data_IF_052994183373
#
_entry.id   IF_052994183373
#
_cell.length_a   1.000
_cell.length_b   1.000
_cell.length_c   1.000
_cell.angle_alpha   90.00
_cell.angle_beta   90.00
_cell.angle_gamma   90.00
#
_symmetry.space_group_name_H-M   'P 1'
#
loop_
_entity.id
_entity.type
_entity.pdbx_description
1 polymer ?
#
# COMPACT_ATOMS: atom_id res chain seq x y z
N UNK A 1 -7.08 15.46 -10.89
CA UNK A 1 -6.55 14.08 -10.45
C UNK A 1 -6.84 14.36 -8.75
N UNK A 2 -6.88 13.88 -7.69
CA UNK A 2 -7.06 13.96 -6.05
C UNK A 2 -6.09 13.93 -5.71
N UNK A 3 -5.39 13.95 -4.36
CA UNK A 3 -4.52 13.98 -3.92
C UNK A 3 -4.43 12.56 -3.30
N UNK A 4 -5.13 11.79 -3.12
CA UNK A 4 -5.32 9.96 -2.93
C UNK A 4 -4.84 9.61 -4.01
N UNK A 5 -4.91 9.85 -5.12
CA UNK A 5 -4.28 9.02 -6.48
C UNK A 5 -2.64 9.43 -6.91
N UNK A 6 -2.38 10.82 -6.68
CA UNK A 6 -1.28 11.89 -6.69
C UNK A 6 -0.61 10.64 -5.49
N UNK A 7 -0.91 10.15 -4.62
CA UNK A 7 0.26 9.58 -3.20
C UNK A 7 0.70 8.29 -4.10
N UNK A 8 -0.36 7.42 -4.44
CA UNK A 8 -0.19 6.43 -4.68
C UNK A 8 0.91 6.60 -6.18
N UNK A 9 0.76 7.37 -6.95
CA UNK A 9 1.56 8.05 -8.69
C UNK A 9 2.90 8.47 -7.84
N UNK A 10 3.28 8.88 -6.50
CA UNK A 10 4.48 9.81 -6.18
C UNK A 10 5.51 9.29 -6.67
N UNK A 11 5.68 7.77 -5.97
CA UNK A 11 7.24 7.22 -6.13
C UNK A 11 7.66 6.83 -7.79
N UNK A 12 6.52 6.74 -8.88
CA UNK A 12 6.71 6.51 -10.44
C UNK A 12 6.56 7.72 -10.53
N UNK A 13 6.39 9.06 -9.96
CA UNK A 13 6.41 9.91 -10.67
C UNK A 13 8.19 10.66 -10.45
N UNK A 14 8.60 10.46 -9.15
CA UNK A 14 9.86 11.09 -9.47
C UNK A 14 11.03 9.44 -9.47
N UNK A 15 10.22 8.73 -9.98
CA UNK A 15 11.45 7.91 -10.64
C UNK A 15 11.62 7.73 -12.30
N UNK A 16 10.61 8.81 -12.64
CA UNK A 16 10.24 8.80 -14.18
C UNK A 16 9.65 7.66 -14.75
N UNK A 17 8.94 7.03 -14.44
CA UNK A 17 8.75 5.39 -15.12
C UNK A 17 6.96 5.51 -15.73
N UNK A 18 6.47 6.56 -14.98
CA UNK A 18 4.91 7.14 -15.58
C UNK A 18 5.08 7.14 -16.87
N UNK A 19 3.59 7.12 -17.48
CA UNK A 19 3.19 6.94 -18.59
C UNK A 19 3.12 8.79 -18.86
N UNK A 20 3.60 9.30 -20.13
CA UNK A 20 3.31 11.00 -20.71
C UNK A 20 2.48 10.97 -20.23
N UNK A 21 0.58 10.50 -20.56
CA UNK A 21 -0.39 11.27 -20.25
C UNK A 21 -0.37 11.30 -18.27
N UNK A 22 -0.10 10.24 -17.43
CA UNK A 22 -0.38 10.26 -16.56
C UNK A 22 0.82 11.31 -15.53
N UNK A 23 1.75 11.49 -16.23
CA UNK A 23 2.70 12.84 -16.16
C UNK A 23 2.03 13.87 -16.14
N UNK A 24 1.40 14.05 -17.23
CA UNK A 24 0.66 15.26 -17.41
C UNK A 24 -0.28 15.93 -16.78
N UNK A 25 -1.02 14.44 -16.03
CA UNK A 25 -2.47 14.76 -14.87
C UNK A 25 -1.45 14.93 -13.37
N UNK A 26 -0.58 14.49 -13.30
CA UNK A 26 0.24 14.47 -12.12
C UNK A 26 0.48 16.46 -12.23
N UNK A 27 1.02 16.85 -13.24
CA UNK A 27 1.61 18.05 -13.42
C UNK A 27 0.57 19.03 -13.14
N UNK A 28 -0.50 19.03 -13.77
CA UNK A 28 -1.64 19.62 -13.71
C UNK A 28 -1.92 19.51 -12.19
N UNK A 29 -2.23 18.53 -11.55
CA UNK A 29 -2.63 18.55 -10.26
C UNK A 29 -1.25 19.62 -9.36
N UNK A 30 -0.05 19.20 -9.36
CA UNK A 30 0.70 20.09 -8.85
C UNK A 30 1.12 21.46 -9.22
N UNK A 31 0.43 22.09 -9.89
CA UNK A 31 0.05 23.54 -9.99
C UNK A 31 -1.01 24.18 -9.48
N UNK A 32 -1.55 23.51 -8.82
CA UNK A 32 -3.39 23.87 -7.90
C UNK A 32 -3.14 23.60 -6.41
N UNK A 33 -2.42 22.62 -6.00
CA UNK A 33 -1.91 22.27 -4.98
C UNK A 33 -0.72 21.64 -4.26
N UNK A 34 -0.50 23.02 -3.34
CA UNK A 34 0.41 23.01 -2.51
C UNK A 34 1.06 21.57 -1.30
N UNK A 35 -0.27 21.15 -1.00
CA UNK A 35 0.17 20.00 0.16
C UNK A 35 1.39 18.79 -1.17
N UNK A 36 0.35 19.00 -2.39
CA UNK A 36 1.42 17.65 -3.03
C UNK A 36 2.28 17.99 -3.52
N UNK A 37 2.65 19.14 -3.51
CA UNK A 37 4.41 19.89 -4.25
C UNK A 37 5.09 19.89 -3.06
N UNK A 38 4.80 20.23 -1.31
CA UNK A 38 5.40 19.79 -0.70
C UNK A 38 5.88 17.94 -0.29
N UNK A 39 4.58 17.48 -0.48
CA UNK A 39 5.53 15.88 -0.74
C UNK A 39 6.10 15.47 -1.62
N UNK A 40 5.86 15.69 -3.16
CA UNK A 40 6.97 16.07 -3.71
C UNK A 40 8.58 16.65 -3.82
N UNK A 41 8.30 17.01 -2.98
CA UNK A 41 10.15 18.24 -2.81
C UNK A 41 10.40 16.96 -1.37
N UNK A 42 9.59 16.65 -0.17
CA UNK A 42 10.25 15.78 0.58
C UNK A 42 10.77 14.63 -0.17
N UNK A 43 9.47 13.73 -1.15
CA UNK A 43 9.73 12.53 -1.97
C UNK A 43 11.16 12.45 -2.51
N UNK A 44 12.05 13.80 -3.35
CA UNK A 44 13.01 14.91 -3.92
C UNK A 44 14.18 14.21 -3.10
N UNK A 45 13.98 15.28 -1.67
CA UNK A 45 15.05 14.88 -0.94
C UNK A 45 15.22 13.36 -0.18
N UNK A 46 14.20 12.81 -0.03
CA UNK A 46 14.64 11.20 0.57
C UNK A 46 15.65 10.94 -0.88
N UNK A 47 15.17 10.88 -1.73
CA UNK A 47 16.01 9.70 -3.32
C UNK A 47 17.18 10.47 -2.61
N UNK A 48 17.35 11.92 -2.93
CA UNK A 48 18.92 12.21 -3.36
C UNK A 48 19.54 11.99 -1.98
N UNK A 49 19.04 11.91 -0.62
CA UNK A 49 19.62 11.10 0.12
C UNK A 49 20.36 9.71 0.17
N UNK A 50 19.37 8.93 -0.54
CA UNK A 50 20.00 7.30 -0.84
C UNK A 50 20.76 7.38 -2.14
N UNK A 51 20.73 8.31 -2.71
CA UNK A 51 21.48 8.55 -3.74
C UNK A 51 22.98 8.74 -3.27
N UNK A 52 23.00 9.91 -1.85
CA UNK A 52 24.52 10.02 -1.69
C UNK A 52 25.01 8.92 -0.88
N UNK A 53 24.40 8.23 -0.90
CA UNK A 53 25.53 7.17 -0.17
C UNK A 53 25.72 6.31 -0.49
N UNK A 54 27.24 6.17 0.35
CA UNK A 54 28.74 5.44 -0.40
C UNK A 54 28.26 4.08 -1.11
N UNK A 55 28.80 3.87 -2.64
CA UNK A 55 28.87 3.12 -3.21
C UNK A 55 29.76 1.97 -2.98
N UNK A 56 29.57 0.84 -2.94
CA UNK A 56 31.13 -0.10 -2.76
C UNK A 56 31.04 -0.96 -3.52
N UNK A 57 31.86 -1.43 -4.10
CA UNK A 57 32.51 -2.25 -4.99
C UNK A 57 32.34 -3.57 -4.66
N UNK A 58 31.58 -4.54 -5.74
CA UNK A 58 31.17 -5.67 -5.10
C UNK A 58 32.34 -6.57 -5.49
N UNK A 59 33.13 -7.74 -4.25
CA UNK A 59 34.07 -8.26 -4.39
C UNK A 59 34.51 -8.93 -5.94
N UNK A 60 35.28 -9.33 -7.09
CA UNK A 60 35.79 -10.20 -7.66
C UNK A 60 35.01 -11.26 -7.71
N UNK A 61 35.05 -12.00 -6.81
CA UNK A 61 34.98 -13.19 -6.40
C UNK A 61 33.44 -13.48 -6.72
N UNK A 62 32.39 -12.83 -6.25
CA UNK A 62 30.69 -12.13 -6.48
C UNK A 62 30.38 -11.48 -7.94
N UNK A 63 31.37 -10.68 -8.51
CA UNK A 63 31.39 -10.39 -9.79
C UNK A 63 31.00 -11.61 -10.83
N UNK A 64 32.31 -12.02 -10.65
CA UNK A 64 32.64 -13.15 -11.67
C UNK A 64 31.96 -14.64 -11.80
N UNK A 65 30.93 -14.43 -10.66
CA UNK A 65 29.73 -15.73 -9.97
C UNK A 65 28.72 -14.99 -10.95
N UNK A 66 28.15 -14.03 -10.59
CA UNK A 66 27.01 -13.63 -11.20
C UNK A 66 26.48 -13.16 -12.65
N UNK A 67 28.09 -12.99 -13.19
CA UNK A 67 28.44 -13.18 -14.54
C UNK A 67 28.12 -14.66 -15.55
N UNK A 68 29.07 -15.56 -14.52
CA UNK A 68 28.77 -16.86 -15.11
C UNK A 68 26.71 -17.85 -14.74
N UNK A 69 26.54 -17.26 -13.75
CA UNK A 69 24.97 -17.46 -13.56
C UNK A 69 24.00 -16.89 -14.33
N UNK A 70 24.34 -15.67 -14.93
CA UNK A 70 23.18 -14.61 -15.69
C UNK A 70 22.83 -15.12 -16.73
N UNK A 71 24.27 -16.20 -17.69
CA UNK A 71 23.40 -16.79 -18.73
C UNK A 71 22.84 -18.32 -18.67
N UNK A 72 23.00 -19.06 -17.39
CA UNK A 72 22.17 -20.00 -17.45
C UNK A 72 20.92 -19.71 -16.95
N UNK A 73 20.30 -18.89 -15.93
CA UNK A 73 18.87 -18.31 -15.68
C UNK A 73 18.18 -17.78 -16.73
N UNK A 74 18.60 -16.86 -17.67
CA UNK A 74 18.49 -16.67 -19.36
C UNK A 74 17.49 -17.88 -20.36
N UNK A 75 18.78 -18.53 -19.93
CA UNK A 75 18.09 -19.93 -21.19
C UNK A 75 16.86 -21.03 -20.27
N UNK A 76 16.49 -20.36 -19.19
CA UNK A 76 15.52 -21.29 -18.50
C UNK A 76 14.15 -20.68 -18.49
N UNK A 77 13.22 -20.74 -19.44
CA UNK A 77 11.66 -20.37 -19.26
C UNK A 77 11.44 -20.25 -17.98
N UNK A 78 12.12 -19.65 -16.84
CA UNK A 78 10.99 -19.32 -15.59
C UNK A 78 9.58 -18.55 -16.19
N UNK A 79 9.10 -18.63 -16.59
CA UNK A 79 7.36 -18.82 -16.81
C UNK A 79 7.56 -20.10 -16.32
N UNK A 80 7.68 -20.46 -15.08
CA UNK A 80 6.96 -21.67 -14.38
C UNK A 80 5.56 -21.50 -14.37
N UNK A 81 4.80 -22.13 -15.41
CA UNK A 81 3.42 -22.22 -15.61
C UNK A 81 2.77 -21.84 -14.65
N UNK A 82 2.35 -20.97 -14.41
CA UNK A 82 1.12 -20.63 -13.82
C UNK A 82 0.23 -21.60 -14.10
N UNK A 83 0.37 -22.60 -13.39
CA UNK A 83 -1.07 -23.64 -13.10
C UNK A 83 -1.85 -22.69 -12.90
N UNK A 84 -2.57 -21.92 -13.77
CA UNK A 84 -4.35 -21.80 -14.00
C UNK A 84 -4.89 -23.17 -13.67
N UNK A 85 -5.24 -23.36 -12.36
CA UNK A 85 -6.38 -23.94 -12.20
C UNK A 85 -7.44 -23.83 -12.62
N UNK A 86 -7.48 -24.69 -13.57
CA UNK A 86 -8.74 -24.85 -14.81
C UNK A 86 -9.97 -24.06 -14.37
N UNK A 87 -10.38 -22.80 -14.97
CA UNK A 87 -11.34 -22.47 -15.39
C UNK A 87 -12.36 -22.97 -16.83
N UNK A 88 -12.49 -23.93 -15.95
CA UNK A 88 -13.46 -24.88 -17.43
C UNK A 88 -13.86 -23.28 -18.16
N UNK A 89 -13.75 -23.70 -19.36
CA UNK A 89 -14.53 -22.82 -20.58
C UNK A 89 -15.85 -24.06 -20.52
N UNK A 90 -16.86 -22.81 -20.07
CA UNK A 90 -18.52 -23.08 -20.32
C UNK A 90 -18.55 -23.19 -21.93
N UNK A 91 -18.23 -23.97 -22.82
CA UNK A 91 -18.87 -24.28 -24.37
C UNK A 91 -20.26 -24.20 -24.14
N UNK A 92 -21.33 -23.40 -23.95
CA UNK A 92 -22.81 -23.21 -24.71
C UNK A 92 -23.28 -22.70 -25.53
N UNK A 93 -23.02 -22.83 -27.04
CA UNK A 93 -23.88 -22.25 -27.34
C UNK A 93 -24.97 -23.38 -27.42
N UNK A 94 -26.29 -22.41 -27.25
CA UNK A 94 -27.73 -22.42 -27.42
C UNK A 94 -28.68 -23.11 -26.03
N UNK A 95 -29.19 -22.03 -26.44
CA UNK A 95 -30.30 -21.45 -25.86
C UNK A 95 -31.45 -21.69 -24.53
N UNK A 96 -32.98 -20.98 -23.90
CA UNK A 96 -33.82 -20.52 -24.74
C UNK A 96 -34.30 -19.41 -24.15
N UNK A 97 -34.85 -18.82 -24.63
CA UNK A 97 -35.98 -17.59 -25.03
C UNK A 97 -36.81 -17.21 -23.54
N UNK A 98 -36.58 -17.59 -22.29
CA UNK A 98 -37.18 -17.94 -21.06
C UNK A 98 -36.76 -16.86 -19.77
N UNK A 99 -35.45 -15.80 -20.15
CA UNK A 99 -34.55 -15.09 -19.19
C UNK A 99 -35.30 -13.67 -19.81
N UNK A 100 -36.78 -13.14 -20.31
CA UNK A 100 -37.20 -11.69 -20.38
C UNK A 100 -38.03 -11.57 -19.36
N UNK A 101 -38.81 -12.80 -18.32
CA UNK A 101 -39.67 -12.34 -17.58
C UNK A 101 -39.37 -11.49 -16.17
N UNK A 102 -38.32 -12.22 -15.78
CA UNK A 102 -37.53 -12.14 -14.18
C UNK A 102 -37.10 -10.55 -14.15
N UNK A 103 -36.90 -9.82 -15.16
CA UNK A 103 -36.40 -8.18 -15.11
C UNK A 103 -37.27 -7.14 -14.54
N UNK A 104 -38.86 -7.72 -14.18
CA UNK A 104 -40.01 -7.23 -13.40
C UNK A 104 -40.31 -7.28 -12.23
N UNK A 105 -39.76 -8.12 -11.36
CA UNK A 105 -39.84 -8.62 -10.33
C UNK A 105 -39.38 -8.65 -8.78
N UNK A 106 -37.75 -8.06 -9.18
CA UNK A 106 -37.02 -7.36 -8.07
C UNK A 106 -36.45 -6.23 -7.99
N UNK A 107 -37.23 -4.94 -8.81
CA UNK A 107 -37.17 -4.02 -8.74
C UNK A 107 -37.61 -2.87 -6.92
N UNK A 108 -38.55 -3.59 -7.08
CA UNK A 108 -38.82 -2.49 -5.46
C UNK A 108 -38.05 -3.22 -4.31
N UNK A 109 -37.56 -4.41 -4.56
CA UNK A 109 -36.41 -4.89 -2.99
C UNK A 109 -35.05 -4.17 -2.98
N UNK A 110 -34.98 -3.79 -4.36
CA UNK A 110 -33.43 -3.43 -4.19
C UNK A 110 -33.91 -1.74 -4.41
N UNK A 111 -34.72 -1.18 -4.61
CA UNK A 111 -35.11 0.15 -3.84
C UNK A 111 -35.06 0.63 -2.54
N UNK A 112 -35.90 -0.65 -1.54
CA UNK A 112 -36.16 -0.18 -0.17
C UNK A 112 -34.44 -0.63 0.17
N UNK A 113 -33.82 -1.46 0.35
CA UNK A 113 -32.61 -1.74 0.44
C UNK A 113 -31.73 -0.74 0.57
N UNK A 114 -31.22 0.24 -0.72
CA UNK A 114 -30.98 1.23 -1.55
C UNK A 114 -31.44 2.42 -0.38
N UNK A 115 -32.93 2.79 -0.04
CA UNK A 115 -33.39 3.74 1.18
C UNK A 115 -32.60 3.77 2.35
N UNK A 116 -32.71 2.35 2.90
CA UNK A 116 -32.49 2.09 4.24
C UNK A 116 -30.97 2.26 4.31
N UNK A 117 -29.92 1.66 3.36
CA UNK A 117 -28.82 2.36 3.28
C UNK A 117 -28.18 3.50 3.34
N UNK A 118 -29.40 4.44 2.35
CA UNK A 118 -29.37 6.01 2.72
C UNK A 118 -29.39 6.59 3.50
N UNK A 119 -31.03 6.07 4.75
CA UNK A 119 -30.97 6.48 5.90
C UNK A 119 -29.94 5.54 6.91
N UNK A 120 -29.44 4.80 6.76
CA UNK A 120 -28.11 4.53 8.25
C UNK A 120 -27.03 5.10 7.81
N UNK A 121 -26.75 5.67 6.33
CA UNK A 121 -25.71 6.63 6.07
C UNK A 121 -25.80 8.01 6.82
N UNK A 122 -27.39 8.07 7.04
CA UNK A 122 -27.71 9.77 7.31
C UNK A 122 -27.92 9.48 8.85
N UNK A 123 -27.43 8.92 9.50
CA UNK A 123 -27.91 8.46 10.95
C UNK A 123 -26.30 9.13 11.81
N UNK A 124 -26.70 10.15 12.54
CA UNK A 124 -25.57 10.44 13.51
C UNK A 124 -24.86 9.10 14.23
N UNK A 125 -23.60 8.93 13.70
CA UNK A 125 -23.18 7.95 14.77
C UNK A 125 -21.99 8.59 15.41
N UNK A 126 -22.69 9.39 16.79
CA UNK A 126 -21.84 9.82 17.72
C UNK A 126 -20.71 8.87 17.99
N UNK A 127 -20.56 7.83 18.12
CA UNK A 127 -19.68 7.09 18.63
C UNK A 127 -17.99 6.94 17.51
N UNK A 128 -18.01 7.66 16.46
CA UNK A 128 -16.80 8.10 15.28
C UNK A 128 -15.62 8.95 16.18
N UNK A 129 -15.80 9.74 17.00
CA UNK A 129 -15.08 10.65 17.29
C UNK A 129 -14.46 10.77 18.28
N UNK A 130 -14.50 9.36 19.23
CA UNK A 130 -13.78 9.18 20.73
C UNK A 130 -12.60 7.66 20.54
N UNK A 131 -13.68 6.81 18.83
CA UNK A 131 -12.41 5.74 19.23
C UNK A 131 -11.16 6.22 18.25
N UNK A 132 -11.13 7.28 17.22
CA UNK A 132 -9.79 7.79 16.62
C UNK A 132 -9.07 9.13 17.67
N UNK A 133 -9.57 9.32 18.75
CA UNK A 133 -9.11 10.15 19.75
C UNK A 133 -8.60 9.33 20.91
N UNK A 134 -8.94 8.24 21.46
CA UNK A 134 -8.28 7.21 21.83
C UNK A 134 -7.46 6.56 21.80
N UNK A 135 -7.53 6.21 20.24
CA UNK A 135 -5.67 5.33 19.32
C UNK A 135 -4.62 6.43 19.33
N UNK A 136 -5.03 8.03 19.08
CA UNK A 136 -3.71 8.52 19.28
C UNK A 136 -3.12 8.90 20.48
N UNK A 137 -4.44 9.10 21.24
CA UNK A 137 -3.80 9.26 22.89
C UNK A 137 -3.00 7.77 23.45
N UNK A 138 -3.59 6.47 22.94
CA UNK A 138 -2.46 5.43 23.38
C UNK A 138 -1.24 5.67 22.63
N UNK A 139 -1.18 6.14 21.28
CA UNK A 139 -0.08 5.73 20.37
C UNK A 139 0.81 7.24 21.54
N UNK A 140 0.26 7.99 21.87
CA UNK A 140 1.03 9.32 22.13
C UNK A 140 1.80 8.68 23.67
N UNK A 141 0.95 7.99 24.53
CA UNK A 141 1.46 7.75 25.57
C UNK A 141 2.23 6.13 25.50
N UNK A 142 2.46 5.44 24.60
CA UNK A 142 3.07 4.33 24.12
C UNK A 142 4.44 4.94 24.01
N UNK A 143 4.71 6.54 22.87
CA UNK A 143 5.71 6.74 22.42
C UNK A 143 6.59 7.43 23.21
N UNK A 144 5.54 8.13 24.36
CA UNK A 144 6.52 8.46 25.76
C UNK A 144 7.03 7.52 26.57
N UNK A 145 6.43 6.71 26.87
CA UNK A 145 7.03 5.48 27.61
C UNK A 145 8.43 4.73 27.19
N UNK A 146 7.95 4.59 25.97
CA UNK A 146 9.47 4.06 24.92
C UNK A 146 10.32 5.36 25.27
N UNK A 147 10.08 6.18 25.09
CA UNK A 147 11.58 7.38 25.44
C UNK A 147 11.89 7.09 26.12
N UNK A 148 11.13 7.23 27.47
CA UNK A 148 11.75 6.95 29.20
C UNK A 148 12.64 5.82 29.32
N UNK A 149 11.99 4.83 28.34
CA UNK A 149 13.21 3.65 28.58
C UNK A 149 14.77 3.46 27.99
N UNK A 150 14.26 4.54 26.96
CA UNK A 150 16.19 4.56 25.81
C UNK A 150 16.31 5.40 27.07
N UNK A 151 15.91 6.82 27.63
CA UNK A 151 16.61 7.63 28.52
C UNK A 151 17.42 6.89 29.57
N UNK A 152 16.46 5.44 30.20
CA UNK A 152 16.90 5.07 31.56
C UNK A 152 17.89 3.75 31.00
N UNK A 153 18.03 3.18 29.66
CA UNK A 153 18.88 2.59 29.08
C UNK A 153 20.53 3.27 28.76
N UNK A 154 20.41 4.47 28.31
CA UNK A 154 21.60 4.55 28.23
C UNK A 154 22.82 4.93 29.18
N UNK A 155 22.27 4.73 30.86
CA UNK A 155 22.97 4.96 31.89
C UNK A 155 23.28 3.71 32.44
N UNK A 156 22.90 2.30 32.04
CA UNK A 156 23.15 1.27 32.89
C UNK A 156 24.35 0.44 31.86
N UNK A 157 25.65 1.25 32.57
CA UNK A 157 26.97 0.09 31.67
C UNK A 157 27.31 -0.89 32.02
N UNK A 158 26.33 -1.74 31.64
CA UNK A 158 26.72 -3.12 31.33
C UNK A 158 25.73 -4.23 30.26
N UNK A 159 26.79 -4.89 29.40
CA UNK A 159 26.49 -5.24 28.42
C UNK A 159 25.99 -6.69 29.07
N UNK A 160 24.92 -6.71 28.93
CA UNK A 160 23.50 -8.00 28.99
C UNK A 160 22.83 -7.90 28.79
N UNK A 161 22.38 -8.57 27.51
CA UNK A 161 21.00 -9.24 26.68
C UNK A 161 19.99 -9.18 27.67
N UNK A 162 18.38 -8.80 27.57
CA UNK A 162 17.67 -9.45 28.31
C UNK A 162 16.34 -7.99 27.53
N UNK A 163 16.62 -8.23 26.44
CA UNK A 163 15.49 -7.89 25.39
C UNK A 163 14.55 -8.84 24.86
N UNK A 164 13.72 -9.99 25.81
CA UNK A 164 13.12 -10.55 25.63
C UNK A 164 11.37 -9.38 25.93
N UNK A 165 11.32 -8.51 24.54
CA UNK A 165 10.17 -8.17 24.30
C UNK A 165 8.84 -9.24 24.58
N UNK A 166 8.31 -9.54 25.68
CA UNK A 166 7.17 -10.07 26.05
C UNK A 166 6.27 -8.71 25.19
N UNK A 167 5.72 -8.84 24.06
CA UNK A 167 4.19 -8.59 24.08
C UNK A 167 3.25 -9.61 24.14
N UNK A 168 2.80 -9.76 25.52
CA UNK A 168 1.72 -9.98 25.96
C UNK A 168 0.42 -9.15 25.97
N UNK A 169 0.35 -9.69 24.26
CA UNK A 169 -1.23 -9.01 23.70
C UNK A 169 -2.39 -9.94 24.25
N UNK A 170 -2.34 -10.11 25.67
CA UNK A 170 -3.55 -10.79 26.41
C UNK A 170 -4.79 -10.58 25.66
N UNK A 171 -5.80 -10.85 24.93
CA UNK A 171 -6.89 -11.30 24.76
C UNK A 171 -7.99 -10.18 24.06
#
# INVERSE_FOLDING_TARGET
>A
MNCGRFKKLLWSYVEGILSVAERQVCEAHLTHCARCRQRLQAAQLTRASLQALPRYAAPERLLKRVRAEIPAQRGQPTVATMQGNGIRQPTERLTPVILRHWRWALAPALGALIALLWWWSHSPVEGGKGYAASQAQEYADTCVDLHQQLEMVEWAGTPTASYLVTTDHTQ
#
